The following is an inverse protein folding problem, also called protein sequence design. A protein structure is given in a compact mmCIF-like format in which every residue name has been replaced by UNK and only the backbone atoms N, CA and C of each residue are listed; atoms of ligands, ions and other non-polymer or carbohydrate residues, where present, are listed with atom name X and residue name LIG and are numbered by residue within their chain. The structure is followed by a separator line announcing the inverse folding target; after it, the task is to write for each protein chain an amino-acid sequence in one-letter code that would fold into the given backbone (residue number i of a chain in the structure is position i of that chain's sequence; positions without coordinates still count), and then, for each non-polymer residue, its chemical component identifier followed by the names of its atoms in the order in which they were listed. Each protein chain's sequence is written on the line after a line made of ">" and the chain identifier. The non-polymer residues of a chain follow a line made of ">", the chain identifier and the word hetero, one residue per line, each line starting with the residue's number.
data_IF_324141900960
#
_entry.id   IF_324141900960
#
_cell.length_a   1.000
_cell.length_b   1.000
_cell.length_c   1.000
_cell.angle_alpha   90.00
_cell.angle_beta   90.00
_cell.angle_gamma   90.00
#
_symmetry.space_group_name_H-M   'P 1'
#
loop_
_entity.id
_entity.type
_entity.pdbx_description
1 polymer ?
#
# COMPACT_ATOMS: atom_id res chain seq x y z
N UNK A 1 8.13 -2.37 -0.40
CA UNK A 1 8.32 -3.16 -1.91
C UNK A 1 7.50 -2.74 -2.72
N UNK A 2 7.95 -2.14 -4.03
CA UNK A 2 6.36 -1.71 -5.29
C UNK A 2 7.28 -2.80 -6.35
N UNK A 3 6.93 -4.02 -5.60
CA UNK A 3 7.43 -5.05 -6.80
C UNK A 3 6.63 -6.17 -6.02
N UNK A 4 6.61 -7.52 -6.83
CA UNK A 4 5.82 -8.17 -6.96
C UNK A 4 5.96 -9.48 -7.93
N UNK A 5 5.62 -10.61 -7.91
CA UNK A 5 5.40 -11.99 -8.52
C UNK A 5 4.47 -12.76 -8.35
N UNK A 6 3.75 -13.13 -9.58
CA UNK A 6 2.73 -14.64 -9.45
C UNK A 6 3.41 -15.75 -8.77
N UNK A 7 2.58 -15.77 -7.70
CA UNK A 7 3.42 -17.23 -6.20
C UNK A 7 2.37 -17.51 -5.51
N UNK A 8 2.87 -18.46 -4.60
CA UNK A 8 2.10 -18.73 -3.36
C UNK A 8 2.83 -17.78 -2.16
N UNK A 9 2.34 -17.62 -0.72
CA UNK A 9 2.21 -17.16 0.03
C UNK A 9 3.50 -18.12 1.29
N UNK A 10 4.00 -18.40 0.18
CA UNK A 10 4.67 -19.68 0.72
C UNK A 10 6.51 -19.30 0.37
N UNK A 11 7.69 -19.47 0.59
CA UNK A 11 8.69 -19.83 -0.18
C UNK A 11 9.58 -18.61 0.40
N UNK A 12 10.92 -18.45 -0.53
CA UNK A 12 11.86 -17.80 0.24
C UNK A 12 11.43 -15.41 0.11
N UNK A 13 10.89 -15.47 -1.16
CA UNK A 13 10.45 -14.25 -0.70
C UNK A 13 9.69 -13.85 0.26
N UNK A 14 8.25 -14.50 0.09
CA UNK A 14 7.40 -14.78 1.65
C UNK A 14 7.98 -15.02 3.16
N UNK A 15 8.96 -15.81 3.21
CA UNK A 15 9.45 -16.06 4.22
C UNK A 15 10.29 -14.70 4.81
N UNK A 16 11.14 -14.34 3.26
CA UNK A 16 12.10 -12.79 4.06
C UNK A 16 11.14 -11.52 4.48
N UNK A 17 9.62 -11.42 3.79
CA UNK A 17 9.24 -10.41 4.24
C UNK A 17 8.44 -10.73 5.63
N UNK A 18 8.25 -11.95 5.84
CA UNK A 18 7.46 -12.49 7.30
C UNK A 18 9.27 -12.09 8.50
N UNK A 19 9.83 -12.75 8.42
CA UNK A 19 11.36 -12.25 8.97
C UNK A 19 11.47 -10.99 9.09
N UNK A 20 11.43 -10.13 8.56
CA UNK A 20 11.38 -8.96 8.23
C UNK A 20 10.07 -8.33 9.59
N UNK A 21 9.54 -8.23 9.16
CA UNK A 21 8.52 -8.52 10.35
C UNK A 21 8.13 -8.29 11.11
N UNK A 22 8.63 -9.49 11.51
CA UNK A 22 9.24 -10.65 12.99
C UNK A 22 9.89 -10.03 13.67
N UNK A 23 11.12 -9.27 12.95
CA UNK A 23 12.46 -8.59 13.53
C UNK A 23 11.76 -6.91 13.70
N UNK A 24 10.89 -6.37 14.05
CA UNK A 24 10.04 -5.10 13.92
C UNK A 24 10.36 -4.25 13.26
N UNK A 25 10.62 -4.74 11.86
CA UNK A 25 10.48 -3.38 10.71
C UNK A 25 9.11 -3.75 9.74
N UNK A 26 8.28 -2.77 9.91
CA UNK A 26 7.00 -2.57 8.83
C UNK A 26 7.17 -2.63 7.57
N UNK A 27 6.24 -3.61 6.65
CA UNK A 27 6.94 -3.81 4.81
C UNK A 27 5.42 -3.34 4.87
N UNK A 28 5.90 -2.43 3.83
CA UNK A 28 4.52 -1.83 2.82
C UNK A 28 4.50 -2.64 1.27
N UNK A 29 3.57 -3.11 0.94
CA UNK A 29 4.01 -3.63 -0.47
C UNK A 29 3.20 -3.60 -1.53
N UNK A 30 2.95 -3.48 -2.58
CA UNK A 30 2.29 -3.21 -3.83
C UNK A 30 1.13 -4.33 -4.19
N UNK A 31 0.00 -4.10 -4.57
CA UNK A 31 -0.95 -5.20 -4.63
C UNK A 31 -0.77 -5.90 -5.62
N UNK A 32 0.01 -5.54 -6.76
CA UNK A 32 0.25 -5.81 -8.30
C UNK A 32 -1.08 -4.82 -8.84
N UNK A 33 -0.46 -5.65 -10.59
CA UNK A 33 -1.13 -4.64 -11.52
C UNK A 33 -1.97 -5.60 -12.47
N UNK A 34 -2.12 -6.71 -12.28
CA UNK A 34 -2.93 -7.34 -13.28
C UNK A 34 -4.47 -7.56 -12.96
N UNK A 35 -5.26 -6.69 -12.63
CA UNK A 35 -6.53 -6.80 -12.52
C UNK A 35 -6.83 -8.35 -11.93
N UNK A 36 -6.16 -8.81 -10.50
CA UNK A 36 -6.69 -10.53 -10.17
C UNK A 36 -6.87 -10.09 -8.85
N UNK A 37 -7.24 -11.40 -8.12
CA UNK A 37 -6.78 -11.64 -6.90
C UNK A 37 -5.18 -11.17 -6.52
N UNK A 38 -5.00 -10.60 -4.99
CA UNK A 38 -3.96 -10.02 -4.77
C UNK A 38 -3.53 -11.43 -4.03
N UNK A 39 -3.89 -12.53 -3.70
CA UNK A 39 -4.11 -13.57 -2.71
C UNK A 39 -3.12 -14.63 -3.70
N UNK A 40 -3.10 -14.35 -4.86
CA UNK A 40 -2.12 -14.80 -5.81
C UNK A 40 -0.73 -14.28 -6.21
N UNK A 41 -0.48 -13.25 -5.38
CA UNK A 41 0.76 -12.53 -5.80
C UNK A 41 1.56 -12.15 -4.68
N UNK A 42 2.81 -12.65 -4.76
CA UNK A 42 4.03 -12.43 -3.51
C UNK A 42 4.74 -10.81 -3.45
N UNK A 43 4.71 -10.48 -2.86
CA UNK A 43 4.48 -10.55 -1.67
C UNK A 43 3.20 -9.90 -0.93
N UNK A 44 2.44 -10.01 -1.72
CA UNK A 44 0.63 -9.13 -1.72
C UNK A 44 0.00 -10.15 -0.62
N UNK A 45 0.67 -11.35 -0.76
CA UNK A 45 -0.14 -12.16 0.25
C UNK A 45 0.67 -12.81 1.51
N UNK A 46 1.11 -12.23 1.67
CA UNK A 46 1.82 -12.11 3.03
C UNK A 46 0.98 -11.09 3.92
N UNK A 47 0.94 -11.82 4.84
CA UNK A 47 -0.95 -10.86 5.92
C UNK A 47 0.36 -9.91 6.42
N UNK A 48 1.28 -10.57 6.82
CA UNK A 48 2.17 -9.83 8.24
C UNK A 48 2.45 -8.41 7.57
N UNK A 49 2.20 -8.13 6.09
CA UNK A 49 2.73 -6.70 5.64
C UNK A 49 1.51 -5.96 5.52
N UNK A 50 2.28 -4.59 4.79
CA UNK A 50 0.97 -3.83 4.57
C UNK A 50 0.73 -3.51 2.60
N UNK A 51 -0.43 -3.77 2.96
CA UNK A 51 -0.72 -4.30 1.09
C UNK A 51 -1.75 -3.50 0.63
N UNK A 52 -1.11 -2.39 -0.22
CA UNK A 52 -1.78 -1.05 -1.06
C UNK A 52 -2.42 -1.19 -2.61
N UNK A 53 -3.44 -1.44 -2.35
CA UNK A 53 -4.16 -0.89 -3.74
C UNK A 53 -4.41 0.37 -4.35
N UNK A 54 -4.44 0.66 -5.22
CA UNK A 54 -4.52 1.58 -6.30
C UNK A 54 -5.84 2.03 -6.65
N UNK A 55 -5.78 3.37 -6.16
CA UNK A 55 -7.03 4.08 -6.47
C UNK A 55 -6.86 5.67 -7.88
N UNK A 56 -7.29 6.02 -8.11
CA UNK A 56 -7.54 7.50 -9.53
C UNK A 56 -7.66 8.67 -8.49
N UNK A 57 -8.13 9.60 -9.27
CA UNK A 57 -8.45 10.85 -8.68
C UNK A 57 -10.03 10.97 -8.86
N UNK A 58 -10.54 10.20 -9.08
CA UNK A 58 -12.47 9.60 -9.08
C UNK A 58 -12.63 9.07 -7.84
N UNK A 59 -12.02 8.52 -6.81
CA UNK A 59 -11.50 8.02 -5.96
C UNK A 59 -12.23 6.65 -6.76
N UNK A 60 -11.98 6.16 -7.63
CA UNK A 60 -12.59 5.05 -8.21
C UNK A 60 -11.13 3.89 -7.80
N UNK A 61 -11.72 2.79 -7.84
CA UNK A 61 -10.30 1.53 -7.76
C UNK A 61 -9.78 1.40 -8.96
N UNK A 62 -8.48 1.59 -9.37
CA UNK A 62 -7.55 1.71 -10.42
C UNK A 62 -8.12 0.44 -11.24
N UNK A 63 -8.45 0.12 -12.76
CA UNK A 63 -8.71 -0.54 -13.61
C UNK A 63 -7.63 -1.65 -13.26
N UNK A 64 -6.72 -1.45 -13.15
CA UNK A 64 -5.53 -2.67 -13.61
C UNK A 64 -5.23 -2.68 -11.38
N UNK A 65 -5.54 -2.48 -10.77
CA UNK A 65 -5.26 -2.75 -9.31
C UNK A 65 -5.68 -4.06 -9.33
N UNK A 66 -4.87 -5.09 -8.53
CA UNK A 66 -5.03 -6.24 -7.62
C UNK A 66 -6.21 -5.40 -6.70
N UNK A 67 -6.87 -6.73 -6.41
CA UNK A 67 -7.88 -6.59 -5.54
C UNK A 67 -8.12 -8.01 -4.67
N UNK A 68 -8.87 -7.92 -3.26
CA UNK A 68 -9.08 -8.79 -2.51
C UNK A 68 -8.66 -9.07 -1.04
N UNK A 69 -9.20 -9.82 -0.41
CA UNK A 69 -9.26 -9.95 1.35
C UNK A 69 -7.61 -9.14 1.90
N UNK A 70 -6.65 -9.70 0.97
CA UNK A 70 -5.22 -9.09 1.77
C UNK A 70 -4.71 -7.87 1.47
N UNK A 71 -5.70 -6.66 0.74
CA UNK A 71 -5.77 -5.20 0.71
C UNK A 71 -6.09 -4.76 2.21
N UNK A 72 -4.88 -3.98 2.66
CA UNK A 72 -5.60 -3.24 4.06
C UNK A 72 -6.15 -1.90 3.73
N UNK A 73 -5.13 -1.41 2.91
CA UNK A 73 -6.26 -0.11 2.07
C UNK A 73 -5.63 0.63 0.67
N UNK A 74 -6.12 1.44 0.15
CA UNK A 74 -5.82 1.91 -1.22
C UNK A 74 -4.93 3.70 -0.83
N UNK A 75 -4.55 3.71 -1.67
CA UNK A 75 -3.72 4.85 -2.12
C UNK A 75 -3.76 5.59 -3.58
N UNK A 76 -3.49 6.94 -3.77
CA UNK A 76 -3.62 7.37 -5.36
C UNK A 76 -2.10 6.92 -5.69
N UNK A 77 -2.37 6.34 -6.58
CA UNK A 77 -1.33 5.40 -7.69
C UNK A 77 -1.76 5.90 -9.16
N UNK A 78 -2.14 6.85 -9.86
CA UNK A 78 -2.63 7.08 -11.43
C UNK A 78 -2.02 8.43 -11.55
N UNK A 79 -1.56 8.82 -12.31
CA UNK A 79 -1.00 9.70 -12.99
C UNK A 79 0.01 10.41 -12.12
N UNK A 80 0.65 10.06 -10.83
CA UNK A 80 1.09 10.27 -9.48
C UNK A 80 3.34 10.72 -10.49
N UNK A 81 2.84 12.12 -10.05
CA UNK A 81 4.59 12.61 -10.40
C UNK A 81 5.57 12.39 -9.31
N UNK A 82 6.52 11.75 -9.75
CA UNK A 82 8.01 12.11 -9.07
C UNK A 82 9.16 12.29 -9.78
N UNK A 83 10.38 11.85 -8.96
CA UNK A 83 11.48 12.25 -9.44
C UNK A 83 12.10 11.17 -11.10
N UNK A 84 12.51 11.67 -11.59
CA UNK A 84 13.01 11.17 -13.24
C UNK A 84 14.40 10.80 -13.25
N UNK A 85 14.70 9.96 -14.29
CA UNK A 85 16.57 9.51 -14.39
C UNK A 85 17.12 10.14 -15.54
N UNK A 86 16.25 11.32 -15.92
CA UNK A 86 16.84 11.73 -16.98
C UNK A 86 17.77 13.09 -17.17
N UNK A 87 17.78 13.70 -15.63
CA UNK A 87 18.73 14.32 -14.76
C UNK A 87 18.71 14.77 -13.71
N UNK A 88 19.03 15.83 -12.87
CA UNK A 88 19.17 16.38 -11.52
C UNK A 88 17.73 16.48 -11.57
N UNK A 89 16.98 17.12 -11.84
CA UNK A 89 15.69 17.73 -11.78
C UNK A 89 14.49 17.39 -12.52
N UNK A 90 15.00 16.29 -12.90
CA UNK A 90 13.72 15.87 -14.29
C UNK A 90 12.57 14.58 -13.11
N UNK A 91 11.52 15.21 -13.87
CA UNK A 91 10.72 14.54 -13.28
C UNK A 91 9.87 13.22 -14.30
N UNK A 92 9.20 12.50 -13.76
CA UNK A 92 8.31 11.57 -14.04
C UNK A 92 7.21 11.21 -13.93
N UNK A 93 6.00 11.16 -14.92
CA UNK A 93 4.61 10.48 -14.07
C UNK A 93 4.66 9.15 -14.72
N UNK A 94 3.90 8.20 -13.63
CA UNK A 94 3.58 6.89 -13.57
C UNK A 94 2.20 6.84 -13.05
N UNK A 95 2.22 5.24 -13.36
CA UNK A 95 1.38 4.96 -12.86
C UNK A 95 0.65 3.50 -12.65
N UNK A 96 0.55 2.82 -11.54
CA UNK A 96 0.12 1.44 -10.41
C UNK A 96 0.40 1.71 -9.00
N UNK A 97 -0.10 0.22 -8.49
CA UNK A 97 0.16 0.55 -6.98
C UNK A 97 1.73 0.02 -7.06
N UNK A 98 2.62 0.53 -7.19
CA UNK A 98 3.68 0.64 -7.26
C UNK A 98 4.18 2.28 -6.51
N UNK A 99 3.09 2.81 -7.19
CA UNK A 99 2.80 4.57 -7.02
C UNK A 99 2.55 4.62 -5.85
N UNK A 100 1.40 3.83 -5.65
CA UNK A 100 0.34 3.83 -4.28
C UNK A 100 1.12 3.27 -2.77
N UNK A 101 1.87 2.43 -2.74
CA UNK A 101 2.83 1.91 -2.03
C UNK A 101 3.36 2.78 -1.07
N UNK A 102 4.44 3.50 -2.04
CA UNK A 102 5.41 4.29 -1.43
C UNK A 102 4.48 5.92 -0.38
N UNK A 103 2.78 6.17 -0.69
CA UNK A 103 2.15 7.16 -0.44
C UNK A 103 2.52 6.08 0.99
N UNK A 104 1.53 5.55 1.34
CA UNK A 104 1.60 4.28 2.76
C UNK A 104 2.96 4.45 3.73
N UNK A 105 3.92 3.85 2.73
CA UNK A 105 5.02 3.98 3.05
C UNK A 105 5.63 5.40 3.76
N UNK A 106 5.30 6.38 3.33
CA UNK A 106 5.65 7.86 3.80
C UNK A 106 4.83 7.96 5.24
N UNK A 107 3.45 7.69 5.04
CA UNK A 107 2.68 7.61 6.35
C UNK A 107 3.06 6.77 7.50
N UNK A 108 3.88 5.53 7.07
CA UNK A 108 4.41 4.63 7.78
C UNK A 108 5.66 5.56 8.53
N UNK A 109 6.40 6.18 8.03
CA UNK A 109 7.51 6.83 8.32
C UNK A 109 7.14 8.35 8.76
N UNK A 110 6.06 8.49 9.03
CA UNK A 110 5.47 10.00 9.73
C UNK A 110 4.70 9.88 10.75
N UNK A 111 3.75 8.50 10.63
CA UNK A 111 3.37 8.10 12.06
C UNK A 111 4.38 7.46 13.31
N UNK A 112 5.30 7.16 12.87
CA UNK A 112 6.85 6.60 13.66
C UNK A 112 7.59 7.90 14.25
N UNK A 113 7.33 9.19 13.28
CA UNK A 113 8.37 10.36 13.68
C UNK A 113 7.40 10.97 14.69
N UNK A 114 5.82 11.05 14.43
CA UNK A 114 4.77 11.52 15.42
C UNK A 114 4.67 11.28 16.72
N UNK A 115 4.21 10.02 16.47
CA UNK A 115 3.93 8.79 17.80
C UNK A 115 4.72 7.95 18.17
N UNK A 116 6.01 8.28 17.63
CA UNK A 116 7.10 7.62 18.37
C UNK A 116 7.33 5.59 17.93
N UNK A 117 8.23 4.92 18.54
CA UNK A 117 8.26 3.51 17.86
C UNK A 117 7.03 2.94 18.26
N UNK A 118 6.57 2.29 17.26
CA UNK A 118 5.47 0.92 17.01
C UNK A 118 5.87 -0.12 16.42
N UNK A 119 5.06 -1.68 16.71
CA UNK A 119 5.65 -2.65 16.25
C UNK A 119 4.61 -2.51 14.92
N UNK A 120 4.96 -3.00 13.85
CA UNK A 120 4.63 -3.67 12.27
C UNK A 120 3.01 -3.57 12.71
N UNK A 121 2.35 -4.35 13.34
CA UNK A 121 1.10 -4.39 13.73
C UNK A 121 0.30 -3.13 14.45
N UNK A 122 1.03 -2.86 15.50
CA UNK A 122 0.27 -1.22 15.68
C UNK A 122 0.29 -0.10 14.77
N UNK A 123 1.45 -0.37 13.78
CA UNK A 123 1.65 0.76 12.40
C UNK A 123 0.44 0.01 11.33
N UNK A 124 0.13 -1.09 11.03
CA UNK A 124 -0.98 -1.16 10.28
C UNK A 124 -2.22 -1.27 10.73
N UNK A 125 -2.44 -1.35 11.93
CA UNK A 125 -3.78 -0.86 12.44
C UNK A 125 -3.87 0.19 12.87
N UNK A 126 -3.05 1.44 13.24
CA UNK A 126 -3.03 2.97 13.12
C UNK A 126 -3.34 3.37 11.85
N UNK A 127 -2.79 2.88 10.83
CA UNK A 127 -2.93 2.98 8.92
C UNK A 127 -4.85 2.76 8.97
N UNK A 128 -5.09 1.84 9.25
CA UNK A 128 -6.51 1.50 9.09
C UNK A 128 -7.81 2.16 9.54
N UNK A 129 -6.93 2.43 11.00
CA UNK A 129 -7.79 3.37 12.11
C UNK A 129 -8.35 4.78 11.69
N UNK A 130 -6.80 5.46 10.75
CA UNK A 130 -7.03 6.78 10.15
C UNK A 130 -7.44 6.76 8.69
N UNK A 131 -7.32 5.41 7.98
CA UNK A 131 -7.92 5.83 6.61
C UNK A 131 -9.30 6.20 6.55
N UNK A 132 -9.66 6.97 5.63
CA UNK A 132 -10.91 7.51 5.20
C UNK A 132 -11.66 6.05 4.64
N UNK A 133 -12.79 5.79 5.10
CA UNK A 133 -13.69 4.78 4.78
C UNK A 133 -14.99 4.78 3.82
N UNK A 134 -15.58 4.35 2.99
CA UNK A 134 -16.16 4.33 2.04
C UNK A 134 -16.65 4.91 1.14
N UNK A 135 -15.38 5.87 0.70
CA UNK A 135 -15.47 7.02 -0.36
C UNK A 135 -15.01 6.23 -1.65
N UNK A 136 -14.25 4.86 -1.86
CA UNK A 136 -14.45 4.18 -3.38
C UNK A 136 -15.57 3.76 -3.83
N UNK A 137 -15.29 3.71 -5.41
CA UNK A 137 -16.45 3.06 -6.12
C UNK A 137 -15.64 2.40 -6.91
N UNK A 138 -16.58 1.73 -7.57
CA UNK A 138 -16.00 0.36 -8.48
C UNK A 138 -15.35 -1.09 -7.91
N UNK A 139 -15.69 -1.14 -6.65
CA UNK A 139 -14.51 -2.01 -6.31
C UNK A 139 -14.32 -3.26 -6.52
N UNK A 140 -13.74 -3.78 -6.71
CA UNK A 140 -13.93 -5.67 -6.74
C UNK A 140 -14.22 -6.30 -5.44
N UNK A 141 -15.29 -7.77 -5.73
CA UNK A 141 -15.34 -8.10 -4.56
C UNK A 141 -14.69 -8.58 -3.46
N UNK A 142 -15.16 -8.46 -2.05
CA UNK A 142 -14.18 -8.51 -0.98
C UNK A 142 -12.64 -7.82 -0.92
N UNK A 143 -12.65 -6.80 -1.02
CA UNK A 143 -11.75 -6.03 -1.37
C UNK A 143 -12.23 -4.32 0.17
N UNK A 144 -10.85 -4.30 0.89
CA UNK A 144 -11.43 -3.26 1.53
C UNK A 144 -11.45 -1.81 0.95
N UNK A 145 -12.84 -1.21 1.66
CA UNK A 145 -12.79 0.65 1.35
C UNK A 145 -12.39 1.47 1.77
N UNK A 146 -11.25 1.47 2.18
CA UNK A 146 -10.30 2.41 3.02
C UNK A 146 -9.27 2.66 2.58
N UNK A 147 -9.05 4.11 2.07
CA UNK A 147 -7.99 5.35 1.65
C UNK A 147 -7.33 6.06 2.74
N UNK A 148 -6.32 5.28 2.41
CA UNK A 148 -5.02 5.82 3.43
C UNK A 148 -4.98 7.57 3.28
N UNK A 149 -4.59 7.89 4.87
CA UNK A 149 -4.87 9.38 5.26
C UNK A 149 -3.68 9.71 6.16
N UNK A 150 -3.08 10.67 6.37
CA UNK A 150 -2.58 11.44 7.07
C UNK A 150 -3.53 11.26 8.66
N UNK A 151 -2.75 11.36 9.61
CA UNK A 151 -4.01 12.27 11.11
C UNK A 151 -4.56 13.65 10.64
N UNK A 152 -5.67 13.63 11.20
CA UNK A 152 -6.52 15.02 10.82
C UNK A 152 -5.65 16.08 12.07
N UNK A 153 -5.39 17.19 11.81
CA UNK A 153 -5.09 17.96 12.72
C UNK A 153 -6.15 18.34 13.33
N UNK A 154 -5.95 18.17 14.85
CA UNK A 154 -7.48 18.42 15.91
C UNK A 154 -7.37 20.09 15.51
N UNK A 155 -8.13 21.16 15.00
CA UNK A 155 -8.00 22.42 15.15
C UNK A 155 -7.86 22.64 16.59
N UNK A 156 -6.83 23.06 17.57
CA UNK A 156 -6.49 23.61 18.59
C UNK A 156 -7.20 24.91 18.47
#
# INVERSE_FOLDING_TARGET
>A
MSLGGFGPSTGAQADAVRQTVASGLAVVVAAGNEASSATEWTPANVDEAIVVGNLDISDGQYRSSNYGPTLDVFAPGVNVVSAGITGPSATKVDTGTSMSAPHVAGIVAYLLSLEGPRTPAELSARIVELATPSVLSGLSPNTTNLVAQLPRRVAI
#
